data_IF_500926434671
#
_entry.id   IF_500926434671
#
_cell.length_a   1.000
_cell.length_b   1.000
_cell.length_c   1.000
_cell.angle_alpha   90.00
_cell.angle_beta   90.00
_cell.angle_gamma   90.00
#
_symmetry.space_group_name_H-M   'P 1'
#
loop_
_entity.id
_entity.type
_entity.pdbx_description
1 polymer ?
#
# COMPACT_ATOMS: atom_id res chain seq x y z
N UNK A 1 -71.53 -14.98 39.84
CA UNK A 1 -70.77 -16.11 39.89
C UNK A 1 -69.20 -15.82 39.74
N UNK A 2 -68.81 -15.90 40.67
CA UNK A 2 -67.34 -16.28 41.05
C UNK A 2 -66.23 -16.97 40.73
N UNK A 3 -65.25 -17.09 39.64
CA UNK A 3 -64.58 -17.62 39.11
C UNK A 3 -64.08 -18.80 40.41
N UNK A 4 -63.59 -20.19 40.41
CA UNK A 4 -62.67 -21.01 40.86
C UNK A 4 -61.16 -20.78 40.64
N UNK A 5 -60.61 -21.01 41.67
CA UNK A 5 -59.16 -21.00 41.92
C UNK A 5 -58.27 -21.59 40.98
N UNK A 6 -58.92 -22.87 40.74
CA UNK A 6 -58.53 -23.91 39.49
C UNK A 6 -58.65 -22.91 38.18
N UNK A 7 -59.63 -22.19 37.97
CA UNK A 7 -59.75 -21.72 36.78
C UNK A 7 -59.31 -19.93 36.97
N UNK A 8 -58.80 -20.09 37.67
CA UNK A 8 -57.60 -18.43 37.74
C UNK A 8 -56.30 -19.23 37.49
N UNK A 9 -55.82 -20.25 38.21
CA UNK A 9 -54.98 -20.87 37.23
C UNK A 9 -55.25 -20.75 36.09
N UNK A 10 -55.75 -21.70 35.66
CA UNK A 10 -56.09 -22.27 34.37
C UNK A 10 -55.87 -20.85 33.41
N UNK A 11 -56.53 -19.87 33.40
CA UNK A 11 -56.35 -18.86 32.93
C UNK A 11 -54.66 -17.78 32.85
N UNK A 12 -54.39 -17.96 33.93
CA UNK A 12 -52.70 -17.94 34.27
C UNK A 12 -51.81 -18.43 33.07
N UNK A 13 -52.00 -19.61 33.45
CA UNK A 13 -51.20 -20.54 32.49
C UNK A 13 -51.50 -20.73 31.36
N UNK A 14 -52.56 -20.36 30.42
CA UNK A 14 -53.06 -19.82 29.33
C UNK A 14 -52.41 -18.68 28.94
N UNK A 15 -52.29 -17.65 29.40
CA UNK A 15 -51.89 -16.36 29.43
C UNK A 15 -50.24 -16.79 29.26
N UNK A 16 -49.76 -17.06 30.16
CA UNK A 16 -48.47 -17.32 30.07
C UNK A 16 -47.60 -18.32 29.07
N UNK A 17 -48.66 -18.92 28.68
CA UNK A 17 -48.79 -20.00 27.10
C UNK A 17 -48.26 -18.52 26.39
N UNK A 18 -49.29 -17.89 26.18
CA UNK A 18 -48.71 -16.81 24.96
C UNK A 18 -48.28 -15.88 25.20
N UNK A 19 -48.16 -15.08 26.15
CA UNK A 19 -46.70 -13.94 26.33
C UNK A 19 -45.59 -14.42 26.45
N UNK A 20 -45.05 -15.82 26.53
CA UNK A 20 -43.75 -16.63 26.52
C UNK A 20 -43.63 -15.90 24.69
N UNK A 21 -44.42 -16.91 24.14
CA UNK A 21 -43.76 -16.33 22.67
C UNK A 21 -43.95 -14.80 21.83
N UNK A 22 -44.81 -14.05 22.24
CA UNK A 22 -45.15 -12.92 22.30
C UNK A 22 -43.77 -12.64 22.81
N UNK A 23 -43.53 -11.98 23.92
CA UNK A 23 -41.81 -11.68 24.52
C UNK A 23 -41.14 -11.82 23.57
N UNK A 24 -40.72 -13.60 23.43
CA UNK A 24 -40.02 -13.78 22.51
C UNK A 24 -39.48 -12.71 20.82
N UNK A 25 -40.47 -13.32 20.60
CA UNK A 25 -40.90 -12.34 19.52
C UNK A 25 -40.47 -11.19 19.21
N UNK A 26 -41.08 -10.35 20.07
CA UNK A 26 -40.73 -8.52 20.88
C UNK A 26 -39.02 -8.48 21.31
N UNK A 27 -38.50 -9.18 21.81
CA UNK A 27 -37.25 -9.44 22.54
C UNK A 27 -36.46 -9.43 20.45
N UNK A 28 -37.01 -10.56 19.52
CA UNK A 28 -36.10 -10.42 18.43
C UNK A 28 -36.51 -9.39 17.69
N UNK A 29 -37.88 -8.92 17.72
CA UNK A 29 -37.90 -7.64 16.77
C UNK A 29 -37.62 -6.46 17.32
N UNK A 30 -37.71 -6.11 18.55
CA UNK A 30 -37.32 -4.70 18.86
C UNK A 30 -36.09 -4.72 20.01
N UNK A 31 -35.63 -5.32 20.28
CA UNK A 31 -34.22 -5.36 21.04
C UNK A 31 -33.23 -5.96 20.07
N UNK A 32 -33.28 -6.06 18.84
CA UNK A 32 -32.44 -6.16 17.65
C UNK A 32 -31.47 -5.11 17.99
N UNK A 33 -30.20 -5.31 17.92
CA UNK A 33 -29.47 -3.50 18.06
C UNK A 33 -29.66 -3.12 16.98
N UNK A 34 -30.11 -1.59 17.32
CA UNK A 34 -30.69 -0.87 16.80
C UNK A 34 -30.28 -0.64 14.93
N UNK A 35 -31.04 -0.39 13.92
CA UNK A 35 -29.70 -0.15 12.45
C UNK A 35 -28.62 0.32 12.41
N UNK A 36 -28.69 1.51 13.88
CA UNK A 36 -27.44 2.49 13.63
C UNK A 36 -26.15 1.58 14.21
N UNK A 37 -26.66 0.92 15.34
CA UNK A 37 -25.25 -0.34 15.87
C UNK A 37 -24.71 -1.30 15.32
N UNK A 38 -25.99 -2.18 13.57
CA UNK A 38 -25.82 -2.54 13.23
C UNK A 38 -24.45 -2.10 11.88
N UNK A 39 -24.92 -0.64 11.93
CA UNK A 39 -23.75 -0.61 10.75
C UNK A 39 -22.57 0.13 11.26
N UNK A 40 -21.88 0.63 12.28
CA UNK A 40 -20.75 0.93 13.39
C UNK A 40 -20.28 -0.62 13.39
N UNK A 41 -20.82 -1.42 13.66
CA UNK A 41 -20.42 -2.94 13.33
C UNK A 41 -19.88 -3.66 12.83
N UNK A 42 -20.76 -2.99 11.17
CA UNK A 42 -19.87 -3.35 9.52
C UNK A 42 -18.71 -2.15 9.53
N UNK A 43 -19.14 -1.29 9.77
CA UNK A 43 -18.35 -0.29 9.58
C UNK A 43 -16.44 -0.79 10.40
N UNK A 44 -16.85 -0.95 11.54
CA UNK A 44 -16.03 -1.23 12.11
C UNK A 44 -14.84 -2.85 11.57
N UNK A 45 -15.92 -3.75 11.43
CA UNK A 45 -15.18 -4.88 10.70
C UNK A 45 -14.39 -4.10 9.11
N UNK A 46 -14.70 -3.69 8.85
CA UNK A 46 -13.86 -2.95 7.49
C UNK A 46 -12.99 -1.78 7.72
N UNK A 47 -12.60 -1.43 8.69
CA UNK A 47 -12.22 -0.36 9.30
C UNK A 47 -10.69 -1.49 10.11
N UNK A 48 -11.34 -2.46 10.57
CA UNK A 48 -10.42 -3.80 11.19
C UNK A 48 -9.50 -4.36 10.10
N UNK A 49 -10.29 -5.14 8.64
CA UNK A 49 -9.67 -5.52 7.72
C UNK A 49 -8.17 -4.24 6.84
N UNK A 50 -8.94 -3.56 6.61
CA UNK A 50 -7.95 -2.24 6.61
C UNK A 50 -6.80 -1.90 7.36
N UNK A 51 -7.18 -1.92 8.73
CA UNK A 51 -6.32 -1.67 9.45
C UNK A 51 -4.87 -3.17 9.77
N UNK A 52 -5.60 -3.92 9.76
CA UNK A 52 -4.76 -5.46 9.27
C UNK A 52 -3.70 -5.30 8.12
N UNK A 53 -4.44 -4.90 6.56
CA UNK A 53 -3.46 -4.52 5.43
C UNK A 53 -2.16 -3.76 5.68
N UNK A 54 -3.22 -2.05 6.66
CA UNK A 54 -1.91 -0.99 6.98
C UNK A 54 -1.11 -1.58 7.98
N UNK A 55 -1.26 -2.64 9.02
CA UNK A 55 -0.36 -2.97 9.80
C UNK A 55 0.86 -3.58 9.18
N UNK A 56 0.32 -4.58 8.53
CA UNK A 56 1.60 -5.33 7.12
C UNK A 56 2.59 -4.51 6.51
N UNK A 57 1.89 -3.59 5.80
CA UNK A 57 2.65 -2.49 4.89
C UNK A 57 3.63 -1.13 5.87
N UNK A 58 3.18 -0.99 6.90
CA UNK A 58 4.01 -0.10 7.92
C UNK A 58 4.98 -0.96 8.11
N UNK A 59 5.02 -2.19 8.93
CA UNK A 59 5.65 -2.87 9.35
C UNK A 59 7.02 -2.91 8.58
N UNK A 60 6.52 -3.25 6.85
CA UNK A 60 7.85 -3.52 5.93
C UNK A 60 8.35 -1.88 5.88
N UNK A 61 7.64 -0.95 5.52
CA UNK A 61 8.09 0.86 5.41
C UNK A 61 9.23 0.77 6.56
N UNK A 62 8.59 0.47 8.16
CA UNK A 62 9.60 0.39 9.07
C UNK A 62 10.91 -0.56 9.13
N UNK A 63 10.84 -1.71 9.00
CA UNK A 63 12.29 -2.17 8.43
C UNK A 63 13.17 -1.74 7.28
N UNK A 64 12.40 -1.37 6.14
CA UNK A 64 13.13 -0.56 5.26
C UNK A 64 13.76 0.63 5.61
N UNK A 65 13.38 1.71 6.51
CA UNK A 65 14.12 2.59 6.56
C UNK A 65 15.12 2.78 8.01
N UNK A 66 14.84 1.29 8.71
CA UNK A 66 15.39 0.75 9.50
C UNK A 66 16.97 0.46 9.05
N UNK A 67 16.89 -0.31 8.13
CA UNK A 67 18.05 -0.91 7.45
C UNK A 67 18.62 0.46 6.52
N UNK A 68 17.90 1.33 5.89
CA UNK A 68 18.27 2.30 5.15
C UNK A 68 19.34 2.61 6.66
N UNK A 69 18.72 3.47 7.86
CA UNK A 69 19.44 4.10 8.79
C UNK A 69 20.67 3.35 9.04
N UNK A 70 20.38 1.72 9.76
CA UNK A 70 21.58 1.11 10.00
C UNK A 70 22.86 1.28 9.10
N UNK A 71 22.48 1.53 7.53
CA UNK A 71 23.48 1.16 6.60
C UNK A 71 24.09 2.79 6.54
N UNK A 72 23.29 3.86 6.63
CA UNK A 72 23.86 5.70 6.72
C UNK A 72 24.80 5.27 8.49
N UNK A 73 24.36 5.12 8.99
CA UNK A 73 25.47 4.82 10.54
C UNK A 73 26.45 4.07 10.04
N UNK A 74 26.33 2.70 9.68
CA UNK A 74 27.05 1.87 9.28
C UNK A 74 28.23 2.47 8.39
N UNK A 75 27.74 3.11 7.52
CA UNK A 75 28.40 3.85 6.65
C UNK A 75 29.66 5.59 7.17
N UNK A 76 28.86 5.95 8.05
CA UNK A 76 29.45 6.96 8.91
C UNK A 76 30.48 6.06 10.07
N UNK A 77 30.41 5.23 10.42
CA UNK A 77 31.20 4.39 10.85
C UNK A 77 32.50 3.80 10.57
N UNK A 78 32.07 3.31 9.10
CA UNK A 78 33.18 3.20 8.36
C UNK A 78 34.27 4.27 7.68
N UNK A 79 33.79 5.64 7.51
CA UNK A 79 34.24 6.74 7.46
C UNK A 79 35.24 7.53 8.91
N UNK A 80 34.43 7.19 9.90
CA UNK A 80 35.32 7.92 11.19
C UNK A 80 35.88 6.62 11.68
N UNK A 81 35.94 4.86 11.56
CA UNK A 81 36.70 4.03 11.59
C UNK A 81 38.09 4.06 10.65
N UNK A 82 37.69 4.76 9.36
CA UNK A 82 38.46 4.63 8.11
C UNK A 82 39.94 5.62 8.80
N UNK A 83 39.65 6.14 9.49
CA UNK A 83 40.73 7.76 10.06
C UNK A 83 40.76 8.30 9.25
N UNK A 84 41.58 9.14 9.00
CA UNK A 84 42.12 10.44 8.04
C UNK A 84 42.92 9.36 6.85
N UNK A 85 42.58 9.09 6.00
CA UNK A 85 42.88 8.38 4.84
C UNK A 85 44.23 9.64 4.30
N UNK A 86 45.20 9.03 4.45
CA UNK A 86 46.93 9.82 4.05
C UNK A 86 46.48 9.92 2.88
N UNK A 87 46.86 11.79 2.59
CA UNK A 87 46.75 12.13 0.94
C UNK A 87 47.78 11.01 -0.11
N UNK A 88 47.83 10.65 -1.43
CA UNK A 88 48.93 10.19 -1.99
C UNK A 88 50.15 10.48 -1.99
N UNK A 89 50.41 11.87 -2.06
CA UNK A 89 52.29 12.27 -1.48
C UNK A 89 52.48 12.10 -0.10
N UNK A 90 51.12 12.23 0.80
CA UNK A 90 52.11 11.88 2.24
C UNK A 90 52.26 9.90 2.49
N UNK A 91 51.40 9.58 1.68
CA UNK A 91 51.20 7.91 2.04
C UNK A 91 52.25 7.34 1.08
N UNK A 92 52.89 7.82 -0.13
CA UNK A 92 54.20 7.47 -0.84
C UNK A 92 55.06 8.01 -0.07
N UNK A 93 55.06 9.25 0.39
CA UNK A 93 56.63 9.41 1.44
C UNK A 93 56.29 8.71 2.73
N UNK A 94 55.53 8.15 3.44
CA UNK A 94 55.60 6.90 4.23
C UNK A 94 56.54 5.96 3.96
N UNK A 95 55.52 5.18 2.87
CA UNK A 95 56.42 3.63 2.13
C UNK A 95 57.88 3.99 1.51
N UNK A 96 58.08 5.41 0.94
CA UNK A 96 59.28 5.45 0.99
C UNK A 96 60.13 5.29 2.18
N UNK A 97 59.99 6.32 3.07
CA UNK A 97 61.17 5.97 4.23
C UNK A 97 61.00 4.57 5.12
N UNK A 98 59.78 3.81 4.24
CA UNK A 98 59.75 2.46 5.42
C UNK A 98 60.80 1.60 3.86
N UNK A 99 61.45 2.18 2.90
CA UNK A 99 62.81 1.07 2.43
C UNK A 99 61.73 0.49 0.82
N UNK A 100 60.39 0.69 0.95
CA UNK A 100 59.62 0.23 -0.16
C UNK A 100 59.66 0.87 -1.31
N UNK A 101 60.42 0.91 -2.37
CA UNK A 101 60.28 1.72 -3.12
C UNK A 101 59.74 0.76 -4.76
N UNK A 102 58.55 0.93 -4.31
CA UNK A 102 57.59 -0.31 -5.66
C UNK A 102 56.65 0.91 -6.13
N UNK A 103 56.32 1.14 -7.14
CA UNK A 103 55.18 1.97 -7.60
C UNK A 103 54.63 0.45 -7.73
N UNK A 104 52.75 0.54 -6.97
CA UNK A 104 51.87 -0.42 -6.45
C UNK A 104 50.64 -0.05 -8.16
N UNK A 105 51.11 -0.68 -9.01
CA UNK A 105 50.20 -0.22 -9.91
C UNK A 105 48.86 -0.98 -9.77
N UNK A 106 47.93 -0.13 -9.86
CA UNK A 106 46.50 -0.35 -9.73
C UNK A 106 45.54 -1.68 -10.65
N UNK A 107 45.23 -2.45 -9.91
CA UNK A 107 45.08 -3.95 -10.76
C UNK A 107 43.47 -2.91 -12.01
N UNK A 108 43.77 -3.04 -13.12
CA UNK A 108 43.13 -2.65 -13.65
C UNK A 108 41.51 -3.65 -14.56
N UNK A 109 40.33 -3.26 -13.53
CA UNK A 109 39.49 -4.59 -13.94
C UNK A 109 38.60 -4.19 -15.25
N UNK A 110 39.39 -5.15 -15.63
CA UNK A 110 38.61 -5.55 -17.36
C UNK A 110 36.79 -5.00 -16.54
N UNK A 111 36.02 -4.47 -17.49
CA UNK A 111 35.16 -3.99 -17.60
C UNK A 111 34.26 -4.78 -18.55
N UNK A 112 33.26 -5.96 -18.03
CA UNK A 112 32.68 -6.84 -19.02
C UNK A 112 31.80 -6.09 -20.06
N UNK A 113 31.67 -6.38 -21.44
CA UNK A 113 31.06 -5.63 -22.80
C UNK A 113 29.76 -6.20 -21.85
N UNK A 114 28.91 -5.09 -21.88
CA UNK A 114 27.28 -4.50 -22.22
C UNK A 114 26.98 -5.72 -22.80
N UNK A 115 25.53 -6.61 -22.55
CA UNK A 115 24.96 -7.16 -23.54
C UNK A 115 24.00 -6.11 -23.45
N UNK A 116 23.67 -6.43 -25.21
CA UNK A 116 22.83 -6.27 -26.07
C UNK A 116 21.48 -6.99 -26.00
N UNK A 117 20.53 -6.83 -25.55
CA UNK A 117 19.35 -7.66 -25.84
C UNK A 117 18.63 -6.50 -27.00
N UNK A 118 18.49 -7.63 -28.18
CA UNK A 118 17.73 -6.71 -29.32
C UNK A 118 15.80 -7.43 -28.64
N UNK A 119 15.39 -5.81 -28.67
CA UNK A 119 14.11 -6.08 -28.61
C UNK A 119 13.08 -5.99 -29.73
N UNK A 120 12.64 -7.69 -29.95
CA UNK A 120 11.77 -7.30 -31.39
C UNK A 120 10.42 -6.72 -30.99
N UNK A 121 10.41 -5.45 -31.80
CA UNK A 121 9.21 -5.05 -32.04
C UNK A 121 8.03 -6.09 -32.54
N UNK A 122 7.24 -6.44 -31.94
CA UNK A 122 5.63 -6.83 -32.28
C UNK A 122 4.71 -6.24 -32.11
N UNK A 123 3.94 -5.77 -33.10
CA UNK A 123 2.91 -4.91 -33.07
C UNK A 123 1.77 -6.08 -32.37
N UNK A 124 0.69 -5.54 -30.90
CA UNK A 124 0.30 -6.35 -30.82
C UNK A 124 -0.90 -5.96 -30.96
N UNK A 125 -1.65 -6.77 -31.74
CA UNK A 125 -3.55 -6.77 -31.99
C UNK A 125 -4.28 -7.09 -30.72
N UNK A 126 -5.22 -5.92 -30.34
CA UNK A 126 -6.38 -5.21 -29.58
C UNK A 126 -7.17 -6.53 -29.43
N UNK A 127 -6.87 -8.10 -28.93
CA UNK A 127 -7.72 -8.88 -28.64
C UNK A 127 -8.12 -9.47 -27.18
N UNK A 128 -9.63 -9.59 -26.78
CA UNK A 128 -9.81 -9.95 -25.51
C UNK A 128 -8.85 -10.88 -24.80
N UNK A 129 -8.72 -11.58 -25.41
CA UNK A 129 -7.41 -12.76 -25.08
C UNK A 129 -6.08 -12.25 -24.52
N UNK A 130 -5.75 -11.20 -25.12
CA UNK A 130 -4.68 -10.60 -24.68
C UNK A 130 -4.27 -9.85 -23.97
N UNK A 131 -5.59 -8.91 -23.20
CA UNK A 131 -5.75 -8.23 -21.87
C UNK A 131 -5.78 -9.23 -20.84
N UNK A 132 -6.16 -10.27 -20.76
CA UNK A 132 -6.47 -11.52 -19.64
C UNK A 132 -4.48 -12.25 -19.64
N UNK A 133 -3.50 -12.04 -20.52
CA UNK A 133 -2.30 -12.02 -20.68
C UNK A 133 -1.73 -11.87 -19.98
N UNK A 134 -1.87 -9.94 -19.58
CA UNK A 134 -0.82 -9.44 -19.03
C UNK A 134 -0.64 -9.70 -17.27
N UNK A 135 0.71 -10.47 -17.50
CA UNK A 135 1.37 -10.78 -16.11
C UNK A 135 1.43 -10.02 -15.17
N UNK A 136 1.67 -10.23 -14.00
CA UNK A 136 2.11 -10.32 -12.55
C UNK A 136 0.72 -9.17 -11.92
N UNK A 137 0.86 -9.19 -10.92
CA UNK A 137 -0.40 -8.53 -10.28
C UNK A 137 0.16 -7.23 -9.68
N UNK A 138 1.74 -7.71 -9.40
CA UNK A 138 2.52 -6.64 -8.17
C UNK A 138 2.89 -5.23 -8.36
N UNK A 139 2.86 -5.30 -9.96
CA UNK A 139 3.33 -3.87 -10.53
C UNK A 139 2.57 -2.78 -11.05
N UNK A 140 2.05 -1.94 -10.73
CA UNK A 140 1.05 -1.20 -10.77
C UNK A 140 1.79 -0.32 -12.60
N UNK A 141 0.49 -0.32 -13.48
CA UNK A 141 0.48 -0.40 -14.82
C UNK A 141 1.04 1.56 -15.04
N UNK A 142 2.83 1.39 -14.82
CA UNK A 142 3.38 2.90 -15.16
C UNK A 142 2.87 3.99 -16.28
N UNK A 143 3.10 3.37 -17.37
CA UNK A 143 2.09 3.34 -18.44
C UNK A 143 1.15 4.16 -18.65
N UNK A 144 -0.14 3.78 -17.78
CA UNK A 144 -1.28 4.40 -18.19
C UNK A 144 -1.32 5.91 -17.12
N UNK A 145 -0.49 5.74 -15.81
CA UNK A 145 0.12 6.88 -14.96
C UNK A 145 0.60 7.85 -16.04
N UNK A 146 1.49 7.73 -16.87
CA UNK A 146 2.21 8.85 -17.59
C UNK A 146 1.07 8.52 -18.53
N UNK A 147 0.09 8.29 -18.88
CA UNK A 147 -0.72 8.40 -20.17
C UNK A 147 -1.55 9.63 -19.32
N UNK A 148 -2.16 9.17 -18.36
CA UNK A 148 -2.79 10.03 -17.30
C UNK A 148 -2.55 11.33 -17.31
N UNK A 149 -1.14 11.64 -16.81
CA UNK A 149 -0.41 12.86 -16.33
C UNK A 149 -0.44 13.35 -17.52
N UNK A 150 -0.06 12.67 -19.22
CA UNK A 150 -0.09 14.08 -20.49
C UNK A 150 -1.74 14.14 -20.60
N UNK A 151 -2.79 14.09 -20.35
CA UNK A 151 -4.08 14.60 -20.23
C UNK A 151 -4.27 15.53 -20.00
N UNK A 152 -3.39 16.45 -18.74
CA UNK A 152 -3.36 17.78 -18.44
C UNK A 152 -3.02 18.89 -19.43
N UNK A 153 -2.22 18.10 -20.76
CA UNK A 153 -1.86 19.16 -22.02
C UNK A 153 -2.62 19.05 -22.55
N UNK A 154 -3.05 20.58 -23.00
CA UNK A 154 -3.85 20.68 -24.25
C UNK A 154 -3.22 19.89 -25.33
N UNK A 155 -4.15 18.55 -26.29
CA UNK A 155 -4.00 18.42 -27.42
C UNK A 155 -4.11 19.31 -28.53
N UNK A 156 -3.41 19.48 -29.47
CA UNK A 156 -2.81 20.11 -30.34
C UNK A 156 -3.98 19.85 -31.45
N UNK A 157 -5.22 21.24 -31.73
CA UNK A 157 -6.08 20.61 -32.19
C UNK A 157 -7.38 21.19 -31.96
N UNK A 158 -7.38 21.04 -30.34
CA UNK A 158 -9.19 21.72 -30.37
C UNK A 158 -9.11 23.24 -30.22
N UNK A 159 -10.59 23.50 -31.35
CA UNK A 159 -10.21 25.16 -31.45
C UNK A 159 -10.93 25.38 -30.11
N UNK A 160 -10.47 26.73 -29.21
CA UNK A 160 -10.43 27.45 -28.30
C UNK A 160 -12.34 27.68 -27.96
N UNK A 161 -12.88 27.34 -26.76
CA UNK A 161 -14.39 27.63 -26.96
C UNK A 161 -14.65 28.93 -26.57
N UNK A 162 -15.80 29.25 -27.72
CA UNK A 162 -15.80 30.61 -27.78
C UNK A 162 -16.07 31.51 -26.67
N UNK A 163 -15.23 32.28 -25.97
CA UNK A 163 -15.56 33.08 -24.89
C UNK A 163 -17.09 34.20 -24.96
N UNK A 164 -17.84 33.18 -23.88
CA UNK A 164 -19.30 33.62 -23.53
C UNK A 164 -19.46 34.92 -23.01
N UNK A 165 -18.37 35.15 -22.85
CA UNK A 165 -18.96 36.91 -21.87
C UNK A 165 -19.10 38.30 -22.98
N UNK A 166 -18.99 37.82 -24.39
CA UNK A 166 -19.37 38.14 -25.32
C UNK A 166 -20.95 38.55 -25.70
N UNK A 167 -21.59 37.79 -25.22
CA UNK A 167 -23.22 37.26 -25.47
C UNK A 167 -24.13 38.26 -24.74
N UNK A 168 -23.23 38.61 -23.47
CA UNK A 168 -24.01 39.42 -22.24
C UNK A 168 -24.34 41.30 -22.28
N UNK A 169 -24.87 41.44 -23.85
CA UNK A 169 -24.79 42.92 -23.99
C UNK A 169 -26.42 43.25 -24.28
#
# INVERSE_FOLDING_TARGET
MALSLFQWIGIGLAIALVLIPIARWFWKRFDLPSKFALETIRRQKHEDEEAEMWAGIEAEVQAAKDEKRKSEIKRMERETAAGWSLDEGESAAAWNKLGIDAPVQPVEREIAPAIVEEQETEVIELTLENALKSGNPDEPDWELIEKMSNLDKPTEGVPEAPDLDSLGS
#
